data_IF_147572388126
#
_entry.id   IF_147572388126
#
_cell.length_a   1.000
_cell.length_b   1.000
_cell.length_c   1.000
_cell.angle_alpha   90.00
_cell.angle_beta   90.00
_cell.angle_gamma   90.00
#
_symmetry.space_group_name_H-M   'P 1'
#
loop_
_entity.id
_entity.type
_entity.pdbx_description
1 polymer ?
#
# COMPACT_ATOMS: atom_id res chain seq x y z
N UNK A 1 -20.83 -4.39 13.23
CA UNK A 1 -19.98 -3.30 13.86
C UNK A 1 -19.57 -2.30 12.58
N UNK A 2 -19.91 -0.95 12.63
CA UNK A 2 -19.27 -0.02 12.23
C UNK A 2 -17.88 0.18 12.57
N UNK A 3 -16.87 -0.50 11.51
CA UNK A 3 -15.14 0.13 11.84
C UNK A 3 -15.55 1.53 11.20
N UNK A 4 -14.63 2.20 12.56
CA UNK A 4 -14.46 3.32 12.48
C UNK A 4 -12.81 3.52 11.23
N UNK A 5 -12.84 4.01 10.30
CA UNK A 5 -11.63 3.89 9.66
C UNK A 5 -11.57 5.61 9.21
N UNK A 6 -10.13 5.93 9.77
CA UNK A 6 -9.94 7.42 9.49
C UNK A 6 -10.19 8.16 8.35
N UNK A 7 -10.83 9.11 7.95
CA UNK A 7 -10.94 9.95 6.72
C UNK A 7 -9.87 9.85 6.18
N UNK A 8 -8.62 9.88 6.76
CA UNK A 8 -7.34 9.87 5.60
C UNK A 8 -6.29 8.49 5.94
N UNK A 9 -6.56 7.47 5.69
CA UNK A 9 -5.68 6.66 5.92
C UNK A 9 -4.31 6.91 5.74
N UNK A 10 -3.80 6.73 7.20
CA UNK A 10 -2.05 7.09 6.60
C UNK A 10 -1.57 6.31 6.42
N UNK A 11 -0.89 6.00 5.66
CA UNK A 11 0.52 4.78 4.99
C UNK A 11 1.38 4.91 5.62
N UNK A 12 1.66 3.60 6.68
CA UNK A 12 3.00 3.88 7.51
C UNK A 12 3.86 2.96 6.74
N UNK A 13 4.99 3.08 6.92
CA UNK A 13 6.16 3.05 5.82
C UNK A 13 7.71 2.79 6.17
N UNK A 14 8.61 2.35 5.99
CA UNK A 14 9.89 2.03 6.41
C UNK A 14 10.74 1.46 4.99
N UNK A 15 11.89 2.33 5.05
CA UNK A 15 12.95 1.44 3.92
C UNK A 15 13.64 0.58 4.33
N UNK A 16 13.41 -1.00 3.91
CA UNK A 16 14.24 -2.16 4.52
C UNK A 16 15.66 -1.73 3.83
N UNK A 17 15.39 -1.47 1.97
CA UNK A 17 17.13 -1.32 1.36
C UNK A 17 16.91 -0.39 0.16
N UNK A 18 17.33 0.11 -0.34
CA UNK A 18 17.05 0.42 -2.21
C UNK A 18 15.69 -0.01 -2.83
N UNK A 19 15.19 0.74 -2.80
CA UNK A 19 13.89 0.05 -3.96
C UNK A 19 13.05 -0.82 -3.04
N UNK A 20 13.19 -1.07 -1.95
CA UNK A 20 12.77 -1.67 -0.85
C UNK A 20 11.53 -1.28 0.41
N UNK A 21 10.18 -1.58 0.50
CA UNK A 21 9.72 -0.82 1.64
C UNK A 21 8.90 -1.52 2.04
N UNK A 22 8.49 -1.47 3.43
CA UNK A 22 7.74 -2.37 4.76
C UNK A 22 6.65 -1.45 4.72
N UNK A 23 5.86 -1.55 5.11
CA UNK A 23 4.63 -1.20 5.52
C UNK A 23 3.20 -1.91 5.55
N UNK A 24 1.83 -0.72 6.57
CA UNK A 24 0.66 -1.48 6.92
C UNK A 24 0.14 -1.69 5.28
N UNK A 25 -1.18 -2.44 5.16
CA UNK A 25 -1.51 -2.02 4.02
C UNK A 25 -2.54 -0.83 4.14
N UNK A 26 -3.05 -0.66 2.96
CA UNK A 26 -4.22 0.62 2.63
C UNK A 26 -5.45 0.08 2.30
N UNK A 27 -6.04 -0.51 2.85
CA UNK A 27 -7.37 -1.17 2.66
C UNK A 27 -8.35 0.07 2.37
N UNK A 28 -8.69 0.26 1.20
CA UNK A 28 -9.55 1.46 0.59
C UNK A 28 -9.11 2.71 0.53
N UNK A 29 -7.74 2.56 -0.10
CA UNK A 29 -7.01 3.93 -1.17
C UNK A 29 -7.44 3.76 -2.32
N UNK A 30 -8.12 4.84 -3.05
CA UNK A 30 -8.31 4.77 -4.81
C UNK A 30 -6.42 4.91 -5.66
N UNK A 31 -5.53 5.28 -5.20
CA UNK A 31 -4.41 6.01 -5.32
C UNK A 31 -3.00 5.32 -4.46
N UNK A 32 -2.03 4.69 -4.90
CA UNK A 32 -0.81 4.55 -4.43
C UNK A 32 -0.23 5.78 -4.01
N UNK A 33 0.66 5.75 -2.98
CA UNK A 33 1.09 6.84 -2.66
C UNK A 33 2.11 7.87 -3.91
N UNK A 34 1.92 9.16 -3.94
CA UNK A 34 2.69 9.39 -4.55
C UNK A 34 4.27 9.80 -4.59
N UNK A 35 4.38 9.51 -3.18
CA UNK A 35 6.17 9.30 -2.97
C UNK A 35 6.59 7.66 -3.80
N UNK A 36 6.13 7.07 -3.24
CA UNK A 36 6.25 5.52 -3.38
C UNK A 36 6.88 5.72 -5.04
N UNK A 37 5.34 6.51 -6.08
CA UNK A 37 5.29 6.24 -7.18
C UNK A 37 6.73 7.07 -7.71
N UNK A 38 7.28 8.43 -7.05
CA UNK A 38 8.15 8.98 -7.92
C UNK A 38 9.45 8.34 -7.64
N UNK A 39 9.56 7.38 -6.32
CA UNK A 39 10.62 6.93 -6.04
C UNK A 39 10.99 5.52 -6.95
N UNK A 40 9.69 5.01 -7.80
CA UNK A 40 9.78 3.88 -8.78
C UNK A 40 9.65 2.76 -8.52
N UNK A 41 8.83 2.86 -7.34
CA UNK A 41 8.02 1.66 -6.88
C UNK A 41 7.05 0.94 -8.04
N UNK A 42 7.01 -0.13 -8.33
CA UNK A 42 6.08 -0.48 -9.40
C UNK A 42 5.43 -1.64 -8.76
N UNK A 43 5.63 -2.04 -7.91
CA UNK A 43 5.35 -3.67 -7.18
C UNK A 43 4.88 -3.57 -5.83
N UNK A 44 3.61 -4.26 -5.52
CA UNK A 44 3.10 -4.31 -4.01
C UNK A 44 2.99 -5.40 -3.80
N UNK A 45 3.37 -6.05 -2.96
CA UNK A 45 3.10 -7.15 -2.57
C UNK A 45 2.39 -7.43 -0.97
N UNK A 46 1.31 -7.76 -1.22
CA UNK A 46 0.47 -8.04 0.32
C UNK A 46 0.64 -9.53 0.57
N UNK A 47 0.55 -9.38 2.33
CA UNK A 47 1.03 -10.17 2.65
C UNK A 47 -0.19 -10.84 3.54
N UNK A 48 -1.38 -10.26 3.79
CA UNK A 48 -2.62 -10.33 3.92
C UNK A 48 -3.31 -11.78 3.90
N UNK A 49 -4.47 -12.43 5.04
CA UNK A 49 -5.01 -14.02 4.59
C UNK A 49 -5.82 -14.06 3.29
N UNK A 50 -6.46 -12.76 3.90
CA UNK A 50 -8.24 -12.47 2.68
C UNK A 50 -7.52 -10.92 1.64
N UNK A 51 -7.19 -11.52 0.66
CA UNK A 51 -7.16 -10.58 -0.92
C UNK A 51 -8.32 -9.43 -0.70
N UNK A 52 -7.90 -8.15 0.14
CA UNK A 52 -9.04 -7.33 0.40
C UNK A 52 -7.97 -6.24 -0.29
N UNK A 53 -7.08 -5.81 -0.81
CA UNK A 53 -6.61 -4.96 -1.72
C UNK A 53 -6.26 -5.38 -3.07
N UNK A 54 -6.17 -4.36 -4.15
CA UNK A 54 -5.89 -3.61 -4.94
C UNK A 54 -5.72 -2.88 -5.54
N UNK A 55 -4.32 -2.34 -5.44
CA UNK A 55 -3.81 -1.32 -5.42
C UNK A 55 -3.56 -0.58 -6.76
N UNK A 56 -3.82 0.43 -7.75
CA UNK A 56 -4.11 1.04 -8.78
C UNK A 56 -2.66 1.42 -9.00
N UNK A 57 -1.66 1.51 -9.74
CA UNK A 57 -0.68 1.30 -10.08
C UNK A 57 0.32 0.93 -10.42
N UNK A 58 0.44 -0.34 -9.91
CA UNK A 58 1.51 -1.37 -9.89
C UNK A 58 1.15 -2.38 -10.89
N UNK A 59 2.16 -2.58 -11.76
CA UNK A 59 2.67 -3.68 -12.58
C UNK A 59 2.15 -4.86 -12.15
N UNK A 60 2.38 -5.80 -10.73
CA UNK A 60 2.30 -6.92 -10.04
C UNK A 60 1.37 -6.42 -8.81
N UNK A 61 0.55 -7.52 -8.09
CA UNK A 61 0.32 -7.47 -6.78
C UNK A 61 -0.06 -9.08 -6.46
N UNK A 62 0.57 -9.34 -5.31
CA UNK A 62 0.33 -10.59 -4.32
C UNK A 62 -0.33 -10.48 -3.23
#
# INVERSE_FOLDING_TARGET
MQRSHPHTPVLDYHLITAGIYIGTNQYCQTHFDKRLAKEGITADISLEEERLDAPFGVDFFI
#
